data_IF_782451242842
#
_entry.id   IF_782451242842
#
_cell.length_a   1.000
_cell.length_b   1.000
_cell.length_c   1.000
_cell.angle_alpha   90.00
_cell.angle_beta   90.00
_cell.angle_gamma   90.00
#
_symmetry.space_group_name_H-M   'P 1'
#
loop_
_entity.id
_entity.type
_entity.pdbx_description
1 polymer ?
#
# COMPACT_ATOMS: atom_id res chain seq x y z
N UNK A 1 -9.38 4.73 -10.60
CA UNK A 1 -9.07 2.79 -10.36
C UNK A 1 -8.70 3.20 -9.32
N UNK A 2 -8.72 1.92 -8.24
CA UNK A 2 -8.77 2.06 -7.49
C UNK A 2 -8.11 0.51 -7.02
N UNK A 3 -6.81 0.54 -5.89
CA UNK A 3 -6.59 -0.16 -5.37
C UNK A 3 -6.77 -0.60 -4.21
N UNK A 4 -7.27 -2.14 -3.63
CA UNK A 4 -7.76 -1.45 -2.22
C UNK A 4 -7.13 -2.99 -1.84
N UNK A 5 -6.46 -2.83 -0.28
CA UNK A 5 -5.70 -3.87 0.21
C UNK A 5 -7.24 -4.24 1.32
N UNK A 6 -7.08 -5.44 1.01
CA UNK A 6 -7.94 -5.91 2.65
C UNK A 6 -7.40 -7.06 2.98
N UNK A 7 -6.60 -6.89 3.81
CA UNK A 7 -6.45 -8.15 4.89
C UNK A 7 -7.52 -9.43 5.19
N UNK A 8 -7.93 -10.12 4.43
CA UNK A 8 -8.88 -10.91 4.39
C UNK A 8 -8.79 -12.26 5.59
N UNK A 9 -9.45 -12.44 6.24
CA UNK A 9 -9.51 -13.82 7.62
C UNK A 9 -8.81 -12.75 8.46
N UNK A 10 -8.30 -11.41 8.49
CA UNK A 10 -7.72 -10.78 9.85
C UNK A 10 -8.95 -11.15 10.98
N UNK A 11 -10.06 -10.93 10.18
CA UNK A 11 -11.56 -10.93 11.55
C UNK A 11 -11.70 -12.12 12.40
N UNK A 12 -11.50 -13.65 11.41
CA UNK A 12 -11.83 -14.50 11.92
C UNK A 12 -10.23 -15.15 12.89
N UNK A 13 -8.81 -14.56 12.38
CA UNK A 13 -7.91 -14.76 12.97
C UNK A 13 -8.20 -14.10 15.00
N UNK A 14 -8.38 -12.61 14.70
CA UNK A 14 -8.66 -11.84 15.99
C UNK A 14 -10.19 -12.14 16.75
N UNK A 15 -11.14 -12.98 15.79
CA UNK A 15 -12.19 -13.15 17.21
C UNK A 15 -11.74 -14.80 17.62
N UNK A 16 -10.69 -15.42 16.98
CA UNK A 16 -10.60 -16.72 17.82
C UNK A 16 -9.64 -16.29 18.89
N UNK A 17 -8.91 -15.40 18.89
CA UNK A 17 -7.78 -14.65 20.07
C UNK A 17 -8.74 -13.87 20.94
N UNK A 18 -10.18 -13.62 20.82
CA UNK A 18 -10.88 -12.94 22.16
C UNK A 18 -10.27 -11.63 22.43
N UNK A 19 -9.99 -12.29 23.70
CA UNK A 19 -9.71 -10.65 24.52
C UNK A 19 -8.27 -9.58 24.00
N UNK A 20 -7.61 -10.02 22.73
CA UNK A 20 -6.24 -10.09 22.07
C UNK A 20 -6.76 -8.72 21.66
N UNK A 21 -7.87 -8.33 21.28
CA UNK A 21 -8.40 -7.48 20.05
C UNK A 21 -8.04 -6.33 19.72
N UNK A 22 -8.22 -5.92 21.24
CA UNK A 22 -7.39 -3.99 21.34
C UNK A 22 -6.42 -4.45 21.27
N UNK A 23 -5.10 -4.73 21.60
CA UNK A 23 -3.73 -4.59 21.64
C UNK A 23 -2.99 -4.83 20.04
N UNK A 24 -3.91 -5.58 19.10
CA UNK A 24 -3.64 -6.03 17.87
C UNK A 24 -4.00 -5.24 16.95
N UNK A 25 -5.25 -4.39 17.40
CA UNK A 25 -6.08 -3.53 16.02
C UNK A 25 -5.52 -2.45 15.92
N UNK A 26 -4.90 -1.48 17.06
CA UNK A 26 -4.01 0.00 16.38
C UNK A 26 -2.45 -0.67 15.69
N UNK A 27 -1.95 -1.52 15.92
CA UNK A 27 -0.53 -1.72 14.88
C UNK A 27 -1.24 -2.47 13.64
N UNK A 28 -1.95 -2.76 13.90
CA UNK A 28 -2.63 -3.79 12.32
C UNK A 28 -3.08 -2.20 11.26
N UNK A 29 -3.60 -1.42 11.29
CA UNK A 29 -4.01 0.06 11.01
C UNK A 29 -3.40 0.51 10.94
N UNK A 30 -2.14 0.55 11.65
CA UNK A 30 -0.92 1.50 10.97
C UNK A 30 -0.37 0.73 9.80
N UNK A 31 -0.03 -0.25 9.83
CA UNK A 31 0.44 -1.10 8.93
C UNK A 31 -0.19 -1.33 7.53
N UNK A 32 -1.80 -1.47 7.69
CA UNK A 32 -2.31 -1.17 6.59
C UNK A 32 -2.29 0.37 6.08
N UNK A 33 -2.27 1.43 6.77
CA UNK A 33 -1.89 2.78 6.28
C UNK A 33 -0.60 3.13 5.56
N UNK A 34 0.52 2.54 6.16
CA UNK A 34 1.26 2.23 5.91
C UNK A 34 1.64 1.44 4.52
N UNK A 35 1.10 0.83 4.45
CA UNK A 35 0.77 -0.50 3.05
C UNK A 35 0.89 0.41 1.74
N UNK A 36 -0.20 1.30 2.10
CA UNK A 36 -1.39 2.19 0.73
C UNK A 36 -0.22 3.18 0.85
N UNK A 37 0.19 3.98 1.59
CA UNK A 37 1.66 4.75 1.44
C UNK A 37 2.46 4.32 0.64
N UNK A 38 3.37 2.96 1.30
CA UNK A 38 3.73 2.43 0.34
C UNK A 38 4.07 1.74 -1.37
N UNK A 39 2.47 1.65 -1.43
CA UNK A 39 2.25 1.49 -2.67
C UNK A 39 2.29 2.71 -3.51
N UNK A 40 1.62 4.04 -3.47
CA UNK A 40 1.26 5.22 -3.47
C UNK A 40 3.56 5.62 -3.70
N UNK A 41 4.09 5.44 -3.08
CA UNK A 41 5.44 5.90 -3.17
C UNK A 41 6.23 5.24 -4.39
N UNK A 42 5.68 4.05 -4.26
CA UNK A 42 6.47 3.46 -6.04
C UNK A 42 5.91 3.64 -6.86
N UNK A 43 4.00 3.84 -6.78
CA UNK A 43 3.78 4.66 -8.26
C UNK A 43 4.42 5.61 -8.45
N UNK A 44 3.97 6.65 -7.74
CA UNK A 44 5.15 7.99 -7.74
C UNK A 44 6.12 7.31 -8.25
N UNK A 45 6.98 6.61 -7.68
CA UNK A 45 8.29 6.99 -8.27
C UNK A 45 8.53 6.40 -9.49
N UNK A 46 7.86 5.26 -9.89
CA UNK A 46 8.12 4.43 -11.38
C UNK A 46 7.29 5.12 -12.33
N UNK A 47 6.51 6.67 -11.85
CA UNK A 47 5.99 7.76 -12.47
C UNK A 47 7.50 8.59 -13.14
N UNK A 48 7.93 9.33 -12.20
CA UNK A 48 8.74 10.07 -12.19
C UNK A 48 10.01 9.40 -12.06
N UNK A 49 10.58 8.61 -12.54
CA UNK A 49 11.88 7.87 -12.98
C UNK A 49 12.12 8.03 -14.48
N UNK A 50 13.49 7.98 -14.62
CA UNK A 50 13.75 8.68 -15.62
C UNK A 50 14.15 7.32 -17.08
N UNK A 51 14.79 7.20 -17.65
CA UNK A 51 14.78 6.02 -18.69
C UNK A 51 13.62 6.06 -19.48
N UNK A 52 12.69 6.22 -19.48
CA UNK A 52 11.65 6.75 -20.24
C UNK A 52 11.99 6.17 -22.49
N UNK A 53 11.24 5.19 -22.62
CA UNK A 53 11.46 5.42 -24.49
C UNK A 53 10.78 5.18 -25.53
N UNK A 54 9.38 5.92 -25.32
CA UNK A 54 8.88 6.42 -25.57
C UNK A 54 9.37 7.80 -26.51
N UNK A 55 8.11 8.26 -27.17
CA UNK A 55 8.20 9.15 -28.64
C UNK A 55 8.46 10.46 -28.08
N UNK A 56 9.50 11.30 -28.81
CA UNK A 56 9.69 12.32 -27.83
C UNK A 56 8.57 13.29 -28.56
N UNK A 57 8.31 14.35 -27.84
CA UNK A 57 7.17 15.75 -28.00
C UNK A 57 8.29 17.09 -27.93
N UNK A 58 7.92 18.04 -28.89
CA UNK A 58 8.32 19.39 -28.89
C UNK A 58 7.62 20.02 -28.30
N UNK A 59 7.46 20.42 -27.20
CA UNK A 59 6.47 21.49 -26.35
C UNK A 59 6.90 22.82 -26.93
N UNK A 60 5.93 23.78 -27.35
CA UNK A 60 6.27 25.35 -27.58
C UNK A 60 6.23 26.42 -26.20
N UNK A 61 5.27 26.19 -25.70
CA UNK A 61 4.99 27.02 -24.95
C UNK A 61 4.87 26.15 -23.41
N UNK A 62 5.39 26.13 -22.29
CA UNK A 62 7.17 26.50 -22.39
C UNK A 62 7.76 26.11 -23.64
N UNK A 63 8.42 25.91 -24.15
CA UNK A 63 9.49 25.39 -25.04
C UNK A 63 10.03 24.12 -24.24
N UNK A 64 10.09 23.24 -24.60
CA UNK A 64 10.49 21.98 -23.74
C UNK A 64 10.53 20.64 -24.39
N UNK A 65 11.49 19.88 -24.20
CA UNK A 65 11.06 18.10 -25.04
C UNK A 65 9.91 17.61 -23.96
N UNK A 66 9.50 16.35 -24.17
CA UNK A 66 8.90 15.10 -23.37
C UNK A 66 8.90 14.15 -23.91
N UNK A 67 9.76 13.06 -23.42
CA UNK A 67 9.81 11.81 -23.76
C UNK A 67 8.76 10.85 -23.20
N UNK A 68 7.73 10.56 -23.85
CA UNK A 68 6.64 9.56 -23.49
C UNK A 68 6.73 8.36 -22.71
N UNK A 69 6.48 7.74 -22.20
CA UNK A 69 6.60 5.93 -22.23
C UNK A 69 6.22 5.22 -23.16
N UNK A 70 7.33 4.34 -23.31
CA UNK A 70 6.75 3.08 -24.10
C UNK A 70 5.21 2.00 -23.49
N UNK A 71 4.75 1.64 -24.56
CA UNK A 71 3.93 0.53 -24.12
C UNK A 71 4.42 -0.64 -23.04
N UNK A 72 3.35 -0.86 -21.73
CA UNK A 72 4.16 -1.59 -20.73
C UNK A 72 4.91 -1.00 -19.61
N UNK A 73 5.93 0.10 -19.93
CA UNK A 73 6.13 1.20 -19.07
C UNK A 73 5.08 1.84 -18.27
N UNK A 74 5.59 2.14 -16.74
CA UNK A 74 5.08 3.28 -15.78
C UNK A 74 5.05 4.40 -16.83
N UNK A 75 3.68 5.24 -16.65
CA UNK A 75 3.69 6.78 -17.54
C UNK A 75 4.53 7.54 -17.39
N UNK A 76 5.31 8.25 -18.49
CA UNK A 76 5.97 9.58 -18.29
C UNK A 76 5.24 10.76 -17.04
N UNK A 77 5.99 11.40 -16.17
CA UNK A 77 5.33 12.78 -15.83
C UNK A 77 6.01 13.65 -16.62
N UNK A 78 4.88 14.52 -17.37
CA UNK A 78 5.06 15.79 -17.73
C UNK A 78 4.70 17.23 -16.55
N UNK A 79 3.32 16.95 -16.64
CA UNK A 79 2.60 18.06 -15.69
C UNK A 79 3.17 18.44 -14.01
N UNK A 80 2.92 16.65 -13.61
CA UNK A 80 2.70 16.26 -12.56
C UNK A 80 1.52 15.97 -12.09
N UNK A 81 0.38 16.36 -13.27
CA UNK A 81 -1.40 16.04 -13.16
C UNK A 81 -1.27 14.39 -12.78
N UNK A 82 -0.76 13.62 -13.14
CA UNK A 82 -1.01 12.43 -12.62
C UNK A 82 -0.85 11.66 -11.09
N UNK A 83 0.44 12.05 -10.86
CA UNK A 83 1.20 12.19 -9.47
C UNK A 83 0.24 12.65 -8.45
N UNK A 84 -0.25 14.14 -8.48
CA UNK A 84 -0.65 14.89 -7.65
C UNK A 84 -2.38 14.13 -7.12
N UNK A 85 -2.24 13.29 -8.30
CA UNK A 85 -3.92 12.56 -8.24
C UNK A 85 -4.12 11.18 -7.29
N UNK A 86 -3.00 11.10 -7.02
CA UNK A 86 -2.60 9.52 -6.52
C UNK A 86 -2.67 9.81 -4.73
N UNK A 87 -3.67 9.33 -4.44
CA UNK A 87 -4.26 9.28 -2.84
C UNK A 87 -4.02 8.30 -2.61
N UNK A 88 -4.49 8.32 -1.32
CA UNK A 88 -4.39 6.85 -0.32
C UNK A 88 -5.65 7.33 0.79
N UNK A 89 -6.93 7.05 0.55
CA UNK A 89 -7.78 6.83 1.34
C UNK A 89 -8.20 5.50 2.35
N UNK A 90 -8.23 6.20 3.89
CA UNK A 90 -8.73 5.13 4.50
C UNK A 90 -10.16 4.75 4.44
N UNK A 91 -10.96 3.18 4.59
CA UNK A 91 -11.85 3.81 4.14
C UNK A 91 -12.95 3.03 5.34
N UNK A 92 -11.93 2.11 6.07
CA UNK A 92 -12.82 1.81 7.12
C UNK A 92 -10.73 1.17 8.13
N UNK A 93 -11.21 1.09 9.37
CA UNK A 93 -10.12 0.26 10.08
C UNK A 93 -8.93 -0.66 9.95
N UNK A 94 -9.43 -1.75 8.75
CA UNK A 94 -8.72 -2.68 8.49
C UNK A 94 -8.66 -2.47 6.41
N UNK A 95 -9.14 -1.36 5.41
CA UNK A 95 -8.86 -1.17 4.64
C UNK A 95 -8.39 0.26 4.35
N UNK A 96 -7.22 -0.05 3.32
CA UNK A 96 -6.64 1.52 2.78
C UNK A 96 -6.82 1.08 1.32
N UNK A 97 -7.71 2.42 0.65
CA UNK A 97 -7.63 2.24 -0.59
C UNK A 97 -6.83 3.44 -1.41
N UNK A 98 -6.03 2.79 -2.49
CA UNK A 98 -4.77 3.77 -3.26
C UNK A 98 -5.87 3.92 -4.24
N UNK A 99 -5.66 4.74 -4.82
CA UNK A 99 -6.64 5.59 -6.15
C UNK A 99 -6.07 6.39 -6.92
N UNK A 100 -5.87 6.61 -8.14
CA UNK A 100 -5.91 7.76 -9.11
C UNK A 100 -7.16 8.60 -9.49
N UNK A 101 -6.73 9.79 -8.92
CA UNK A 101 -8.28 10.73 -9.45
C UNK A 101 -7.94 11.31 -10.77
N UNK A 102 -7.26 10.97 -11.05
CA UNK A 102 -7.35 11.07 -12.91
C UNK A 102 -8.00 10.48 -13.93
N UNK A 103 -8.92 11.13 -14.79
CA UNK A 103 -9.43 11.13 -15.58
C UNK A 103 -9.41 9.64 -16.44
N UNK A 104 -7.82 9.72 -16.92
CA UNK A 104 -7.60 9.01 -18.06
C UNK A 104 -6.35 8.00 -17.21
N UNK A 105 -6.69 7.44 -15.92
CA UNK A 105 -5.77 6.99 -15.20
C UNK A 105 -6.07 5.54 -15.99
N UNK A 106 -7.51 5.10 -15.81
CA UNK A 106 -8.15 3.77 -16.22
C UNK A 106 -7.28 3.27 -17.81
N UNK A 107 -7.36 4.19 -18.30
CA UNK A 107 -7.07 4.46 -19.45
C UNK A 107 -5.38 4.08 -19.82
N UNK A 108 -4.63 4.57 -18.82
CA UNK A 108 -3.46 4.11 -18.39
C UNK A 108 -3.22 3.20 -18.49
N UNK A 109 -3.68 2.58 -16.80
CA UNK A 109 -3.84 1.35 -16.31
C UNK A 109 -3.65 0.00 -17.92
N UNK A 110 -4.90 -0.03 -17.78
CA UNK A 110 -5.58 -1.05 -19.11
C UNK A 110 -5.55 -0.81 -20.55
N UNK A 111 -4.64 0.22 -21.17
CA UNK A 111 -5.32 0.76 -22.51
C UNK A 111 -6.62 0.89 -22.85
N UNK A 112 -5.83 1.39 -23.71
CA UNK A 112 -7.50 1.22 -25.01
C UNK A 112 -7.29 0.05 -25.85
N UNK A 113 -8.81 0.19 -27.14
CA UNK A 113 -8.44 0.14 -28.22
C UNK A 113 -7.39 0.80 -29.26
N UNK A 114 -7.09 1.71 -28.97
CA UNK A 114 -5.99 2.60 -29.56
C UNK A 114 -4.52 2.81 -28.97
N UNK A 115 -4.60 2.23 -27.66
CA UNK A 115 -3.45 2.64 -26.84
C UNK A 115 -3.09 1.55 -25.85
N UNK A 116 -1.61 0.69 -26.08
CA UNK A 116 -1.55 -0.20 -25.21
C UNK A 116 -1.48 0.57 -23.86
N UNK A 117 -1.40 -0.85 -22.56
CA UNK A 117 -1.76 -0.41 -21.60
C UNK A 117 -0.22 0.18 -20.78
N UNK A 118 -0.06 1.16 -19.94
CA UNK A 118 1.31 1.69 -19.29
C UNK A 118 1.02 1.34 -17.87
N UNK A 119 0.99 0.30 -17.42
CA UNK A 119 0.33 0.21 -16.12
C UNK A 119 1.66 1.16 -14.66
N UNK A 120 1.17 1.30 -14.14
CA UNK A 120 1.43 2.01 -12.74
C UNK A 120 1.21 1.77 -11.40
N UNK A 121 -0.09 1.26 -10.95
CA UNK A 121 -0.67 1.20 -9.78
C UNK A 121 -0.67 -0.06 -9.66
N UNK A 122 -0.99 -0.88 -10.44
CA UNK A 122 -0.55 -2.62 -10.26
C UNK A 122 0.98 -2.88 -10.49
N UNK A 123 1.89 -2.87 -10.96
CA UNK A 123 2.98 -2.93 -11.20
C UNK A 123 3.60 -2.35 -9.33
N UNK A 124 3.16 -1.17 -8.91
CA UNK A 124 3.34 -0.55 -7.48
C UNK A 124 2.94 -1.59 -6.65
N UNK A 125 2.30 -1.94 -6.43
CA UNK A 125 0.71 -2.67 -5.72
C UNK A 125 2.23 -4.35 -5.68
N UNK A 126 2.45 -4.53 -6.60
CA UNK A 126 3.38 -6.27 -6.54
C UNK A 126 4.90 -6.35 -6.08
N UNK A 127 5.24 -5.05 -6.30
CA UNK A 127 6.64 -4.56 -5.96
C UNK A 127 6.23 -4.71 -4.22
N UNK A 128 5.30 -3.98 -3.80
CA UNK A 128 5.24 -3.83 -2.77
C UNK A 128 4.69 -4.64 -1.84
N UNK A 129 3.84 -5.54 -2.54
CA UNK A 129 2.89 -6.09 -1.80
C UNK A 129 3.75 -7.19 -0.44
N UNK A 130 4.65 -7.95 -0.69
CA UNK A 130 6.34 -8.74 -0.03
C UNK A 130 6.27 -8.12 1.21
N UNK A 131 6.69 -6.70 0.90
CA UNK A 131 6.96 -5.78 1.92
C UNK A 131 5.73 -5.71 3.25
N UNK A 132 4.79 -5.27 2.64
CA UNK A 132 3.23 -5.26 3.51
C UNK A 132 3.29 -6.47 4.27
N UNK A 133 3.07 -7.59 3.75
CA UNK A 133 2.89 -8.96 4.21
C UNK A 133 3.94 -9.10 5.43
N UNK A 134 5.19 -8.85 5.10
CA UNK A 134 6.58 -9.01 6.18
C UNK A 134 6.14 -8.51 7.10
N UNK A 135 5.60 -7.12 7.19
CA UNK A 135 4.88 -5.93 7.99
C UNK A 135 4.26 -6.31 9.06
N UNK A 136 3.11 -6.66 7.91
CA UNK A 136 1.89 -7.26 8.88
C UNK A 136 2.54 -8.71 10.14
N UNK A 137 3.37 -9.48 9.13
CA UNK A 137 3.72 -11.01 10.17
C UNK A 137 4.43 -10.31 11.46
N UNK A 138 5.56 -9.52 11.26
CA UNK A 138 6.22 -8.59 12.11
C UNK A 138 5.21 -8.62 13.29
N UNK A 139 4.61 -7.15 12.62
CA UNK A 139 3.80 -6.84 13.67
C UNK A 139 2.72 -7.90 14.65
N UNK A 140 2.22 -8.79 13.92
CA UNK A 140 1.47 -10.64 14.46
C UNK A 140 2.36 -10.62 15.28
N UNK A 141 3.50 -10.80 15.12
CA UNK A 141 4.53 -11.88 16.16
C UNK A 141 5.23 -10.87 17.21
N UNK A 142 5.18 -9.67 16.94
CA UNK A 142 5.29 -8.48 17.74
C UNK A 142 4.53 -8.82 19.37
N UNK A 143 3.60 -8.44 18.57
CA UNK A 143 2.03 -8.68 19.62
C UNK A 143 1.54 -9.30 20.39
N UNK A 144 1.91 -10.95 19.83
CA UNK A 144 1.87 -12.51 20.02
C UNK A 144 2.91 -12.28 21.28
N UNK A 145 4.05 -12.15 21.08
CA UNK A 145 4.81 -11.97 22.42
C UNK A 145 5.04 -10.91 23.31
N UNK A 146 4.13 -10.18 23.35
CA UNK A 146 4.20 -8.93 24.29
C UNK A 146 2.97 -9.59 25.20
N UNK A 147 1.82 -10.23 24.43
CA UNK A 147 1.05 -11.18 25.59
C UNK A 147 1.32 -12.25 25.81
N UNK A 148 1.89 -12.73 25.72
CA UNK A 148 2.78 -14.28 25.95
C UNK A 148 3.62 -13.97 27.22
N UNK A 149 4.30 -12.79 27.26
CA UNK A 149 5.23 -12.67 28.28
C UNK A 149 4.46 -11.91 29.68
N UNK A 150 3.28 -11.10 29.27
CA UNK A 150 2.06 -10.76 30.05
C UNK A 150 1.48 -11.89 30.94
N UNK A 151 0.89 -13.21 30.48
CA UNK A 151 0.86 -14.09 30.51
C UNK A 151 1.55 -15.10 31.86
N UNK A 152 2.62 -15.15 31.36
CA UNK A 152 4.03 -15.69 32.13
C UNK A 152 3.81 -15.09 33.51
N UNK A 153 3.98 -13.64 33.29
CA UNK A 153 4.35 -12.57 34.47
C UNK A 153 2.64 -12.25 35.39
N UNK A 154 1.71 -12.96 34.80
CA UNK A 154 0.65 -13.14 35.73
C UNK A 154 0.72 -14.31 36.21
N UNK A 155 1.01 -15.61 35.73
CA UNK A 155 1.09 -16.63 36.03
C UNK A 155 2.39 -16.53 37.55
N UNK A 156 3.11 -16.14 37.46
CA UNK A 156 4.16 -15.96 38.52
C UNK A 156 3.58 -15.23 39.64
N UNK A 157 2.81 -13.93 39.09
CA UNK A 157 1.93 -13.17 40.39
C UNK A 157 1.03 -13.96 41.15
N UNK A 158 0.33 -14.78 40.56
CA UNK A 158 -0.47 -15.88 41.14
C UNK A 158 0.17 -16.78 42.08
N UNK A 159 1.41 -17.55 41.46
CA UNK A 159 1.58 -18.37 42.16
C UNK A 159 2.40 -17.60 43.98
N UNK A 160 2.66 -16.30 43.74
CA UNK A 160 3.28 -16.02 44.87
C UNK A 160 2.09 -15.67 45.72
N UNK A 161 0.67 -15.27 45.68
CA UNK A 161 -0.15 -15.20 46.21
C UNK A 161 -1.33 -16.27 47.18
N UNK A 162 -0.52 -17.35 46.17
CA UNK A 162 -1.49 -19.13 46.70
C UNK A 162 0.00 -19.48 47.64
N UNK A 163 0.71 -18.88 48.40
CA UNK A 163 1.66 -19.38 49.28
C UNK A 163 1.67 -18.58 50.29
N UNK A 164 0.33 -17.50 50.62
CA UNK A 164 0.19 -16.85 51.82
C UNK A 164 -1.13 -17.33 52.29
#
# INVERSE_FOLDING_TARGET
MDIKINVKNLKKVMSQLGRLNQDLEVPFQEVVKGGGQLIRAEAVKSIQSGGKSGIVYEKYNPRRSHRASAPGQAPASDTGNLVSKIRVKQKDKNTTQVESGADYSAYLEYGTSKMLPRPFLFPAFEKSRGKIAKAVFERVKTAINRIAKWVIMLQHYNKQFSML
#
